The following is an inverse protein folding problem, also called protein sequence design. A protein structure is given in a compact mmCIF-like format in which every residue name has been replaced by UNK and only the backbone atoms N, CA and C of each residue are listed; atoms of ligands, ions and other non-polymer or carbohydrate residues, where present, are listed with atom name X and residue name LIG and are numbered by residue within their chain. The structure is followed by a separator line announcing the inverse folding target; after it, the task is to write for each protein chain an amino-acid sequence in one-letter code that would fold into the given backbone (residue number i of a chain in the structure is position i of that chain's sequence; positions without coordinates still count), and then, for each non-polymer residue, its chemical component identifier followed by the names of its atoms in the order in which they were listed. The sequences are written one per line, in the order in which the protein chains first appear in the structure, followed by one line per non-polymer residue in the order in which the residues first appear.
data_IF_681529574432
#
_entry.id   IF_681529574432
#
_cell.length_a   1.000
_cell.length_b   1.000
_cell.length_c   1.000
_cell.angle_alpha   90.00
_cell.angle_beta   90.00
_cell.angle_gamma   90.00
#
_symmetry.space_group_name_H-M   'P 1'
#
loop_
_entity.id
_entity.type
_entity.pdbx_description
1 polymer ?
#
# COMPACT_ATOMS: atom_id res chain seq x y z
N UNK A 1 70.82 22.64 18.63
CA UNK A 1 70.51 22.11 17.35
C UNK A 1 69.44 21.58 17.11
N UNK A 2 68.19 22.10 16.44
CA UNK A 2 67.16 21.78 16.21
C UNK A 2 66.65 21.23 14.93
N UNK A 3 65.79 20.13 14.82
CA UNK A 3 65.49 19.39 13.85
C UNK A 3 64.26 20.00 13.38
N UNK A 4 63.67 20.24 11.81
CA UNK A 4 62.92 21.40 11.61
C UNK A 4 61.67 20.31 10.93
N UNK A 5 60.17 20.83 12.31
CA UNK A 5 59.62 20.43 11.89
C UNK A 5 58.41 21.48 10.56
N UNK A 6 58.03 20.42 9.56
CA UNK A 6 57.39 21.03 7.89
C UNK A 6 56.16 22.01 8.47
N UNK A 7 56.28 23.14 8.40
CA UNK A 7 55.06 24.22 8.04
C UNK A 7 54.68 23.75 6.86
N UNK A 8 53.10 23.80 7.03
CA UNK A 8 52.75 24.07 5.32
C UNK A 8 51.36 24.37 6.58
N UNK A 9 51.05 25.57 6.43
CA UNK A 9 50.02 26.42 6.93
C UNK A 9 49.23 27.60 5.18
N UNK A 10 47.83 27.05 4.87
CA UNK A 10 47.06 27.82 4.49
C UNK A 10 47.36 27.93 2.52
N UNK A 11 46.79 27.16 1.98
CA UNK A 11 45.61 28.00 1.08
C UNK A 11 44.01 27.84 1.15
N UNK A 12 43.37 28.55 1.44
CA UNK A 12 42.25 28.40 1.41
C UNK A 12 41.67 29.29 0.32
N UNK A 13 41.29 28.59 -0.63
CA UNK A 13 40.65 29.43 -2.13
C UNK A 13 39.24 28.71 -1.66
N UNK A 14 38.43 30.06 -2.15
CA UNK A 14 37.34 30.32 -2.01
C UNK A 14 36.44 29.74 -3.50
N UNK A 15 35.77 28.26 -3.15
CA UNK A 15 34.81 28.06 -3.70
C UNK A 15 33.43 27.81 -3.23
N UNK A 16 32.68 29.44 -2.97
CA UNK A 16 31.84 30.01 -2.75
C UNK A 16 30.57 29.64 -4.04
N UNK A 17 30.57 28.84 -4.85
CA UNK A 17 29.79 28.41 -6.03
C UNK A 17 28.22 28.68 -5.61
N UNK A 18 28.04 29.85 -5.93
CA UNK A 18 26.77 30.29 -5.94
C UNK A 18 24.97 28.78 -6.34
N UNK A 19 25.22 28.37 -4.88
CA UNK A 19 23.33 27.55 -4.60
C UNK A 19 22.33 28.90 -4.35
N UNK A 20 22.33 29.41 -6.02
CA UNK A 20 20.67 29.60 -6.31
C UNK A 20 20.08 29.03 -5.27
N UNK A 21 18.97 29.49 -4.35
CA UNK A 21 17.97 28.59 -3.83
C UNK A 21 17.04 28.70 -4.76
N UNK A 22 16.88 27.44 -5.41
CA UNK A 22 15.70 27.15 -5.88
C UNK A 22 14.48 27.35 -4.89
N UNK A 23 14.14 28.74 -5.14
CA UNK A 23 12.99 28.85 -4.08
C UNK A 23 11.77 27.88 -4.94
N UNK A 24 11.62 27.06 -4.56
CA UNK A 24 10.40 26.33 -4.70
C UNK A 24 9.20 27.64 -4.84
N UNK A 25 8.82 27.99 -5.93
CA UNK A 25 7.73 28.54 -5.73
C UNK A 25 6.41 28.02 -5.20
N UNK A 26 6.53 27.69 -3.68
CA UNK A 26 4.93 27.72 -3.28
C UNK A 26 3.99 28.01 -4.07
N UNK A 27 3.60 26.93 -5.23
CA UNK A 27 2.12 27.41 -5.67
C UNK A 27 1.30 28.26 -4.58
N UNK A 28 0.82 29.52 -4.75
CA UNK A 28 0.22 29.69 -3.64
C UNK A 28 -1.64 29.29 -3.76
N UNK A 29 -1.77 27.76 -3.99
CA UNK A 29 -2.69 26.61 -3.91
C UNK A 29 -2.19 26.02 -2.71
N UNK A 30 -1.41 25.76 -2.91
CA UNK A 30 -1.03 24.89 -1.73
C UNK A 30 -1.07 25.02 -0.33
N UNK A 31 -0.94 26.34 0.23
CA UNK A 31 -0.90 26.78 1.36
C UNK A 31 -2.73 27.33 1.84
N UNK A 32 -3.69 27.65 0.31
CA UNK A 32 -4.89 27.38 0.58
C UNK A 32 -5.64 26.08 1.13
N UNK A 33 -4.97 24.75 0.70
CA UNK A 33 -5.14 23.43 1.16
C UNK A 33 -5.39 23.32 2.57
N UNK A 34 -3.85 23.33 2.92
CA UNK A 34 -3.55 23.07 4.83
C UNK A 34 -4.60 23.79 5.17
N UNK A 35 -4.84 24.90 5.04
CA UNK A 35 -6.34 25.74 6.38
C UNK A 35 -7.58 25.65 5.77
N UNK A 36 -8.33 24.88 4.79
CA UNK A 36 -8.85 24.17 4.36
C UNK A 36 -9.52 23.10 5.37
N UNK A 37 -8.40 22.18 5.41
CA UNK A 37 -8.10 20.90 5.88
C UNK A 37 -8.47 20.91 7.76
N UNK A 38 -7.81 21.85 8.33
CA UNK A 38 -7.81 22.18 9.45
C UNK A 38 -9.12 22.52 10.12
N UNK A 39 -9.64 23.42 9.28
CA UNK A 39 -11.23 23.93 9.27
C UNK A 39 -12.18 22.76 8.81
N UNK A 40 -12.11 21.83 8.23
CA UNK A 40 -12.82 20.96 7.98
C UNK A 40 -13.00 20.04 9.07
N UNK A 41 -11.45 19.34 9.44
CA UNK A 41 -11.48 19.01 10.53
C UNK A 41 -12.36 19.22 12.18
N UNK A 42 -12.62 20.43 12.18
CA UNK A 42 -13.15 21.42 13.14
C UNK A 42 -14.82 20.95 12.93
N UNK A 43 -15.05 20.51 12.28
CA UNK A 43 -16.52 20.71 11.32
C UNK A 43 -17.17 19.56 11.42
N UNK A 44 -16.59 18.48 11.13
CA UNK A 44 -16.90 17.04 11.25
C UNK A 44 -17.82 16.42 12.58
N UNK A 45 -18.72 16.81 12.88
CA UNK A 45 -19.88 16.42 13.62
C UNK A 45 -20.67 15.12 12.93
N UNK A 46 -20.37 13.66 13.92
CA UNK A 46 -21.17 12.62 13.83
C UNK A 46 -22.47 13.34 13.16
N UNK A 47 -23.23 12.23 11.80
CA UNK A 47 -24.31 12.70 11.69
C UNK A 47 -25.15 11.47 12.26
N UNK A 48 -26.43 11.97 12.35
CA UNK A 48 -27.43 11.21 13.59
C UNK A 48 -27.92 9.79 13.00
N UNK A 49 -28.30 8.93 13.85
CA UNK A 49 -28.68 7.70 13.93
C UNK A 49 -29.74 7.48 12.64
N UNK A 50 -30.37 8.76 12.50
CA UNK A 50 -31.66 8.59 11.46
C UNK A 50 -31.28 8.72 10.16
N UNK A 51 -30.01 9.43 10.23
CA UNK A 51 -29.37 9.23 8.65
C UNK A 51 -29.25 7.82 8.41
N UNK A 52 -28.90 6.65 9.28
CA UNK A 52 -28.35 5.60 8.89
C UNK A 52 -29.70 4.62 8.47
N UNK A 53 -30.99 4.97 9.24
CA UNK A 53 -32.11 3.96 8.66
C UNK A 53 -32.79 3.52 7.70
N UNK A 54 -32.71 4.81 6.57
CA UNK A 54 -33.30 5.05 5.36
C UNK A 54 -32.24 3.74 4.62
N UNK A 55 -32.79 2.12 4.55
CA UNK A 55 -32.05 0.97 3.83
C UNK A 55 -32.22 1.32 2.44
N UNK A 56 -31.26 2.01 2.43
CA UNK A 56 -30.30 1.98 0.52
C UNK A 56 -29.86 0.30 0.07
N UNK A 57 -30.54 0.43 -1.14
CA UNK A 57 -29.63 -1.24 -1.17
C UNK A 57 -28.11 -0.52 -1.36
N UNK A 58 -27.40 -2.09 -1.30
CA UNK A 58 -25.93 -1.70 -1.54
C UNK A 58 -25.28 -1.04 -2.48
N UNK A 59 -26.27 -1.35 -4.00
CA UNK A 59 -25.59 -0.46 -5.01
C UNK A 59 -25.90 1.39 -5.24
N UNK A 60 -27.00 1.69 -4.14
CA UNK A 60 -27.66 3.24 -4.07
C UNK A 60 -26.59 3.49 -2.90
N UNK A 61 -26.06 2.78 -2.28
CA UNK A 61 -24.94 3.28 -1.24
C UNK A 61 -23.51 3.21 -2.04
N UNK A 62 -23.40 2.49 -2.74
CA UNK A 62 -22.06 2.33 -4.06
C UNK A 62 -22.31 3.85 -4.90
N UNK A 63 -23.45 4.00 -5.76
CA UNK A 63 -23.86 5.04 -6.54
C UNK A 63 -23.37 6.49 -5.79
N UNK A 64 -24.18 6.60 -4.52
CA UNK A 64 -24.00 7.83 -3.60
C UNK A 64 -22.61 8.07 -3.42
N UNK A 65 -21.81 7.29 -3.28
CA UNK A 65 -20.18 7.35 -2.42
C UNK A 65 -19.69 7.74 -4.10
N UNK A 66 -19.80 7.11 -4.74
CA UNK A 66 -19.19 7.14 -6.37
C UNK A 66 -19.14 8.60 -6.97
N UNK A 67 -20.85 9.59 -6.58
CA UNK A 67 -21.36 10.41 -6.94
C UNK A 67 -20.37 11.36 -6.26
N UNK A 68 -20.73 11.80 -4.99
CA UNK A 68 -19.77 11.95 -4.22
C UNK A 68 -18.25 12.75 -4.15
N UNK A 69 -17.31 11.19 -4.53
CA UNK A 69 -16.32 11.10 -5.28
C UNK A 69 -16.09 11.79 -6.51
N UNK A 70 -17.08 11.72 -7.34
CA UNK A 70 -17.44 12.96 -9.24
C UNK A 70 -17.38 14.27 -8.36
N UNK A 71 -18.06 14.46 -7.65
CA UNK A 71 -18.38 16.09 -7.24
C UNK A 71 -16.99 16.52 -6.69
N UNK A 72 -16.50 15.79 -5.93
CA UNK A 72 -15.16 16.34 -5.13
C UNK A 72 -13.90 16.49 -5.94
N UNK A 73 -13.99 15.51 -6.78
CA UNK A 73 -12.93 15.27 -8.19
C UNK A 73 -12.95 16.37 -9.18
N UNK A 74 -14.01 16.67 -9.15
CA UNK A 74 -14.25 17.86 -10.61
C UNK A 74 -13.53 19.32 -9.72
N UNK A 75 -12.16 19.27 -10.10
CA UNK A 75 -11.43 20.32 -10.08
C UNK A 75 -10.85 21.41 -11.38
N UNK A 76 -10.27 22.08 -11.43
CA UNK A 76 -9.54 22.47 -12.81
C UNK A 76 -8.61 21.41 -14.32
N UNK A 77 -7.85 20.43 -13.42
CA UNK A 77 -7.14 19.94 -13.84
C UNK A 77 -8.15 18.18 -13.65
N UNK A 78 -9.15 18.02 -13.94
CA UNK A 78 -10.15 16.92 -14.12
C UNK A 78 -9.91 16.43 -15.50
N UNK A 79 -9.18 15.15 -15.02
CA UNK A 79 -8.69 14.20 -16.14
C UNK A 79 -9.27 12.91 -16.40
N UNK A 80 -9.75 12.09 -16.94
CA UNK A 80 -10.32 10.80 -16.98
C UNK A 80 -9.98 9.82 -18.00
N UNK A 81 -9.48 8.45 -17.65
CA UNK A 81 -9.58 7.14 -18.75
C UNK A 81 -10.18 6.58 -18.03
N UNK A 82 -10.82 5.86 -19.68
CA UNK A 82 -11.37 4.26 -19.23
C UNK A 82 -10.58 3.36 -20.07
N UNK A 83 -10.62 1.77 -19.14
CA UNK A 83 -10.14 0.97 -19.60
C UNK A 83 -10.83 -0.14 -19.95
N UNK A 84 -11.07 -1.77 -19.84
CA UNK A 84 -11.68 -2.83 -20.39
C UNK A 84 -12.29 -2.76 -18.77
N UNK A 85 -11.53 -2.85 -17.51
CA UNK A 85 -11.76 -3.13 -16.16
C UNK A 85 -11.47 -1.87 -15.47
N UNK A 86 -11.28 -0.75 -15.81
CA UNK A 86 -10.76 0.29 -14.66
C UNK A 86 -11.32 1.40 -15.21
N UNK A 87 -11.74 2.67 -14.59
CA UNK A 87 -12.22 4.28 -14.93
C UNK A 87 -11.54 5.07 -13.68
N UNK A 88 -10.58 5.96 -14.41
CA UNK A 88 -9.68 6.59 -13.56
C UNK A 88 -10.12 7.74 -14.16
N UNK A 89 -9.56 8.73 -12.56
CA UNK A 89 -10.37 10.00 -12.33
C UNK A 89 -9.22 10.52 -11.40
N UNK A 90 -8.61 11.72 -12.05
CA UNK A 90 -7.72 12.51 -11.58
C UNK A 90 -7.83 13.84 -11.12
N UNK A 91 -7.40 14.70 -9.89
CA UNK A 91 -7.87 15.75 -10.46
C UNK A 91 -6.10 16.42 -10.06
N UNK A 92 -5.01 15.81 -10.32
CA UNK A 92 -3.65 15.99 -9.79
C UNK A 92 -3.22 16.21 -11.64
N UNK A 93 -2.87 17.14 -11.54
CA UNK A 93 -2.68 17.70 -12.71
C UNK A 93 -0.98 16.74 -13.35
N UNK A 94 -0.52 16.23 -12.36
CA UNK A 94 1.26 15.31 -12.59
C UNK A 94 0.76 13.95 -12.89
N UNK A 95 -0.51 13.65 -12.36
CA UNK A 95 -1.07 11.91 -12.95
C UNK A 95 -1.29 12.08 -14.07
N UNK A 96 -1.00 11.27 -14.80
CA UNK A 96 -1.48 10.27 -16.28
C UNK A 96 -2.96 9.64 -16.13
N UNK A 97 -3.68 9.82 -16.26
CA UNK A 97 -4.85 8.53 -16.22
C UNK A 97 -4.74 7.53 -17.19
N UNK A 98 -4.20 7.61 -17.83
CA UNK A 98 -3.95 6.47 -19.15
C UNK A 98 -2.88 5.76 -18.83
N UNK A 99 -1.69 6.05 -18.30
CA UNK A 99 -0.66 5.71 -18.19
C UNK A 99 -1.14 4.80 -16.63
N UNK A 100 -1.82 5.52 -15.14
CA UNK A 100 -2.59 4.93 -14.33
C UNK A 100 -3.01 3.46 -14.75
N UNK A 101 -4.01 4.21 -15.78
CA UNK A 101 -4.73 2.54 -16.68
C UNK A 101 -4.32 1.89 -16.93
N UNK A 102 -2.79 1.69 -17.91
CA UNK A 102 -2.41 0.76 -18.16
C UNK A 102 -1.58 -0.03 -17.24
N UNK A 103 -1.53 0.31 -16.28
CA UNK A 103 -0.89 -0.22 -15.01
C UNK A 103 -1.45 -1.14 -14.19
N UNK A 104 -2.60 -0.83 -14.10
CA UNK A 104 -3.46 -1.48 -13.36
C UNK A 104 -4.25 -2.61 -13.89
N UNK A 105 -4.65 -2.33 -15.55
CA UNK A 105 -4.79 -3.60 -16.50
C UNK A 105 -3.21 -4.75 -16.88
N UNK A 106 -2.10 -3.98 -16.29
CA UNK A 106 -1.33 -5.16 -16.44
C UNK A 106 -0.71 -5.63 -15.38
N UNK A 107 -0.83 -5.15 -14.31
CA UNK A 107 -1.33 -5.60 -12.91
C UNK A 107 -2.27 -6.81 -12.87
N UNK A 108 -3.62 -6.68 -12.95
CA UNK A 108 -4.94 -7.24 -13.57
C UNK A 108 -4.36 -8.76 -13.79
N UNK A 109 -3.38 -8.13 -15.05
CA UNK A 109 -3.48 -9.52 -15.61
C UNK A 109 -1.92 -10.08 -15.08
N UNK A 110 -1.04 -9.89 -14.64
CA UNK A 110 -0.19 -10.69 -13.64
C UNK A 110 -0.47 -11.34 -12.93
N UNK A 111 -1.42 -10.54 -11.76
CA UNK A 111 -2.56 -11.16 -10.72
C UNK A 111 -2.67 -12.00 -11.45
N UNK A 112 -3.60 -12.48 -12.33
CA UNK A 112 -4.64 -13.45 -12.62
C UNK A 112 -3.54 -14.86 -13.11
N UNK A 113 -2.85 -14.42 -13.97
CA UNK A 113 -1.86 -15.24 -14.43
C UNK A 113 -0.78 -16.13 -13.12
N UNK A 114 -0.68 -15.26 -11.90
CA UNK A 114 -0.06 -15.83 -10.67
C UNK A 114 -0.95 -16.62 -10.26
N UNK A 115 -1.81 -16.65 -10.26
CA UNK A 115 -2.91 -17.37 -9.26
C UNK A 115 -3.32 -18.92 -10.30
N UNK A 116 -3.12 -18.61 -11.58
CA UNK A 116 -4.12 -19.38 -13.07
C UNK A 116 -3.32 -21.26 -12.26
N UNK A 117 -4.54 -22.15 -12.23
CA UNK A 117 -4.60 -23.26 -11.78
C UNK A 117 -4.31 -23.74 -10.62
N UNK A 118 -4.10 -22.31 -9.68
CA UNK A 118 -3.82 -22.61 -7.89
C UNK A 118 -4.83 -21.83 -6.87
N UNK A 119 -5.69 -21.28 -7.80
CA UNK A 119 -6.61 -20.32 -6.95
C UNK A 119 -8.01 -20.16 -8.00
N UNK A 120 -8.99 -20.83 -7.46
CA UNK A 120 -10.31 -20.02 -8.26
C UNK A 120 -10.81 -18.75 -8.04
N UNK A 121 -10.61 -17.93 -8.95
CA UNK A 121 -11.18 -16.34 -9.50
C UNK A 121 -12.64 -16.04 -9.92
N UNK A 122 -13.17 -15.86 -9.16
CA UNK A 122 -14.69 -15.45 -9.60
C UNK A 122 -14.62 -14.39 -10.50
N UNK A 123 -15.27 -14.39 -11.91
CA UNK A 123 -15.36 -13.68 -12.34
C UNK A 123 -15.89 -12.45 -12.44
N UNK A 124 -15.38 -11.20 -13.07
CA UNK A 124 -15.19 -9.95 -12.83
C UNK A 124 -15.20 -9.05 -13.47
N UNK A 125 -16.55 -8.92 -13.87
CA UNK A 125 -16.81 -8.22 -15.31
C UNK A 125 -17.49 -6.67 -15.34
N UNK A 126 -17.14 -6.13 -13.63
CA UNK A 126 -17.43 -4.28 -13.52
C UNK A 126 -16.52 -3.76 -14.13
N UNK A 127 -16.84 -2.39 -14.05
CA UNK A 127 -15.61 -1.22 -14.02
C UNK A 127 -15.66 -0.92 -13.13
N UNK A 128 -14.34 -0.57 -12.27
CA UNK A 128 -14.40 -0.20 -10.80
C UNK A 128 -13.54 1.04 -11.60
N UNK A 129 -14.27 1.95 -10.45
CA UNK A 129 -14.09 3.67 -10.20
C UNK A 129 -12.91 3.55 -9.44
N UNK A 130 -11.83 4.62 -10.17
CA UNK A 130 -10.61 4.77 -9.05
C UNK A 130 -10.57 6.18 -9.35
N UNK A 131 -10.38 6.82 -8.22
CA UNK A 131 -9.90 8.51 -8.02
C UNK A 131 -8.26 8.53 -7.15
N UNK A 132 -7.86 9.44 -8.08
CA UNK A 132 -6.33 9.73 -7.54
C UNK A 132 -6.95 11.50 -7.46
N UNK A 133 -6.79 11.67 -5.89
CA UNK A 133 -7.33 12.75 -5.32
C UNK A 133 -5.75 13.78 -5.66
N UNK A 134 -5.55 15.04 -5.63
CA UNK A 134 -4.48 15.54 -5.34
C UNK A 134 -4.39 15.98 -3.85
N UNK A 135 -5.07 16.16 -3.21
CA UNK A 135 -5.16 16.25 -1.76
C UNK A 135 -5.78 15.73 -1.15
N UNK A 136 -5.33 15.25 0.30
CA UNK A 136 -5.52 14.37 1.48
C UNK A 136 -6.81 14.53 1.64
N UNK A 137 -7.35 15.77 1.90
CA UNK A 137 -8.63 16.82 2.13
C UNK A 137 -9.52 16.03 1.33
N UNK A 138 -9.74 15.74 0.05
CA UNK A 138 -10.58 15.52 -0.79
C UNK A 138 -11.03 13.57 -0.38
N UNK A 139 -9.51 13.42 -0.57
CA UNK A 139 -9.57 11.66 -0.17
C UNK A 139 -10.41 11.63 1.17
N UNK A 140 -9.82 12.15 2.10
CA UNK A 140 -10.52 12.10 3.68
C UNK A 140 -11.74 12.02 3.55
N UNK A 141 -12.29 12.71 2.73
CA UNK A 141 -14.07 13.30 3.07
C UNK A 141 -14.50 11.87 2.41
N UNK A 142 -14.05 11.34 1.27
CA UNK A 142 -14.38 9.89 0.91
C UNK A 142 -14.22 8.79 1.59
N UNK A 143 -13.11 8.54 2.26
CA UNK A 143 -13.05 7.61 2.89
C UNK A 143 -13.54 7.31 4.49
N UNK A 144 -13.02 9.07 5.24
CA UNK A 144 -13.66 8.64 6.49
C UNK A 144 -15.19 8.66 6.53
N UNK A 145 -15.98 9.49 5.87
CA UNK A 145 -17.38 10.38 6.27
C UNK A 145 -17.41 10.09 8.22
N UNK A 146 -16.17 9.52 9.39
CA UNK A 146 -16.14 9.95 10.43
C UNK A 146 -14.42 10.28 11.03
N UNK A 147 -14.05 10.69 11.70
CA UNK A 147 -13.00 10.90 12.05
C UNK A 147 -12.44 9.87 12.77
N UNK A 148 -11.96 8.75 12.10
CA UNK A 148 -11.31 7.10 12.54
C UNK A 148 -9.97 7.31 11.94
N UNK A 149 -8.97 8.54 11.16
CA UNK A 149 -7.83 8.50 10.88
C UNK A 149 -7.07 10.12 11.79
N UNK A 150 -7.37 9.96 12.69
CA UNK A 150 -6.44 11.29 13.62
C UNK A 150 -5.23 10.60 13.47
N UNK A 151 -4.68 9.09 13.60
CA UNK A 151 -3.80 9.10 14.40
C UNK A 151 -2.89 8.29 13.04
N UNK A 152 -3.67 7.40 11.92
CA UNK A 152 -2.83 7.06 10.80
C UNK A 152 -3.86 7.61 9.22
N UNK A 153 -2.98 8.23 8.71
CA UNK A 153 -2.92 8.95 7.22
C UNK A 153 -2.75 7.62 5.77
N UNK A 154 -3.82 7.31 5.61
CA UNK A 154 -3.52 6.08 4.56
C UNK A 154 -3.70 6.93 3.04
N UNK A 155 -1.95 6.51 2.62
CA UNK A 155 -2.21 7.27 1.53
C UNK A 155 -3.45 6.26 0.27
N UNK A 156 -3.88 5.54 0.15
CA UNK A 156 -5.10 4.50 -0.75
C UNK A 156 -5.92 3.99 0.16
N UNK A 157 -7.00 3.53 -0.47
CA UNK A 157 -8.12 2.64 0.50
C UNK A 157 -9.23 2.29 -0.49
N UNK A 158 -9.11 0.88 -0.60
CA UNK A 158 -10.10 0.56 -1.37
C UNK A 158 -11.37 -0.05 -0.37
N UNK A 159 -12.35 -0.09 -1.11
CA UNK A 159 -13.99 -0.05 -0.40
C UNK A 159 -14.47 -0.94 -0.95
N UNK A 160 -14.57 -2.29 -0.07
CA UNK A 160 -14.55 -4.00 -0.55
C UNK A 160 -16.42 -3.67 -0.99
N UNK A 161 -17.17 -3.22 -0.27
CA UNK A 161 -18.73 -3.35 -0.81
C UNK A 161 -19.08 -2.17 -1.40
N UNK A 162 -18.36 -1.61 -2.13
CA UNK A 162 -18.58 -0.44 -2.93
C UNK A 162 -17.66 -0.63 -4.19
N UNK A 163 -16.65 -1.49 -4.65
CA UNK A 163 -15.91 -1.65 -5.53
C UNK A 163 -15.18 -0.20 -6.20
N UNK A 164 -14.55 0.45 -5.12
CA UNK A 164 -13.91 1.80 -5.12
C UNK A 164 -12.93 1.51 -4.75
N UNK A 165 -11.45 2.33 -5.67
CA UNK A 165 -10.20 2.64 -5.13
C UNK A 165 -9.95 4.12 -5.19
N UNK A 166 -9.49 4.49 -3.77
CA UNK A 166 -9.75 5.72 -3.89
C UNK A 166 -8.11 6.74 -3.26
N UNK A 167 -7.90 7.07 -3.82
CA UNK A 167 -5.94 7.56 -3.13
C UNK A 167 -6.08 9.24 -3.32
N UNK A 168 -4.86 9.63 -2.50
CA UNK A 168 -4.08 10.99 -2.36
C UNK A 168 -2.58 10.97 -3.11
N UNK A 169 -1.90 12.18 -3.33
CA UNK A 169 -0.99 12.51 -4.15
C UNK A 169 -0.25 13.21 -3.16
N UNK A 170 -0.78 13.97 -2.13
CA UNK A 170 -0.46 14.68 -1.36
C UNK A 170 1.00 14.62 -0.01
N UNK A 171 0.78 13.60 0.55
CA UNK A 171 1.65 12.62 1.40
C UNK A 171 2.32 12.09 0.63
N UNK A 172 2.14 11.50 -0.36
CA UNK A 172 3.06 10.25 -1.03
C UNK A 172 4.14 11.21 -2.57
N UNK A 173 5.23 10.91 -2.11
CA UNK A 173 5.97 11.20 -3.49
C UNK A 173 5.38 10.59 -4.55
N UNK A 174 5.11 11.31 -5.23
CA UNK A 174 4.49 10.85 -6.76
C UNK A 174 5.02 9.68 -7.09
N UNK A 175 6.46 9.26 -6.61
CA UNK A 175 6.68 8.12 -6.94
C UNK A 175 5.99 6.74 -6.22
N UNK A 176 5.47 7.21 -5.44
CA UNK A 176 4.90 6.15 -4.06
C UNK A 176 3.59 5.99 -5.03
N UNK A 177 2.49 6.65 -5.42
CA UNK A 177 1.63 6.61 -6.10
C UNK A 177 1.18 5.61 -6.92
N UNK A 178 2.49 4.29 -7.93
CA UNK A 178 2.05 3.50 -8.60
C UNK A 178 2.03 2.13 -7.57
N UNK A 179 3.12 2.29 -6.47
CA UNK A 179 2.96 1.30 -5.48
C UNK A 179 1.59 1.18 -4.39
N UNK A 180 1.25 2.35 -4.11
CA UNK A 180 0.12 2.76 -3.43
C UNK A 180 -1.26 2.10 -4.33
N UNK A 181 -1.54 2.66 -5.34
CA UNK A 181 -2.28 1.94 -6.39
C UNK A 181 -2.03 0.56 -6.99
N UNK A 182 -1.17 0.14 -6.81
CA UNK A 182 -1.05 -1.37 -7.03
C UNK A 182 -1.23 -2.38 -5.81
N UNK A 183 -1.04 -1.96 -4.56
CA UNK A 183 -1.30 -1.97 -3.57
C UNK A 183 -3.14 -2.22 -2.60
N UNK A 184 -3.77 -1.52 -3.25
CA UNK A 184 -5.54 -0.89 -3.33
C UNK A 184 -6.14 -1.97 -4.31
N UNK A 185 -5.77 -2.07 -6.21
CA UNK A 185 -5.80 -3.00 -6.11
C UNK A 185 -5.61 -4.47 -6.32
N UNK A 186 -4.78 -4.72 -5.16
CA UNK A 186 -4.37 -5.97 -4.52
C UNK A 186 -6.00 -6.37 -3.81
N UNK A 187 -6.36 -5.48 -3.03
CA UNK A 187 -7.09 -5.93 -2.12
C UNK A 187 -8.79 -6.06 -3.02
N UNK A 188 -8.62 -4.90 -3.77
CA UNK A 188 -9.87 -5.29 -4.85
C UNK A 188 -9.97 -7.03 -5.75
N UNK A 189 -8.28 -7.22 -6.47
CA UNK A 189 -8.30 -8.54 -7.24
C UNK A 189 -8.74 -9.35 -6.01
N UNK A 190 -8.07 -9.24 -4.90
CA UNK A 190 -8.16 -10.38 -3.82
C UNK A 190 -10.01 -10.49 -3.08
N UNK A 191 -10.83 -9.80 -3.61
CA UNK A 191 -12.19 -10.05 -3.34
C UNK A 191 -12.86 -11.06 -4.61
N UNK A 192 -12.08 -11.13 -5.72
CA UNK A 192 -12.50 -12.27 -6.70
C UNK A 192 -11.71 -13.72 -5.82
N UNK A 193 -10.84 -13.80 -5.10
CA UNK A 193 -10.82 -15.04 -4.36
C UNK A 193 -11.77 -15.62 -3.73
N UNK A 194 -12.02 -16.70 -3.77
CA UNK A 194 -13.38 -17.54 -2.67
C UNK A 194 -12.51 -17.97 -1.78
N UNK A 195 -12.59 -16.52 -0.85
CA UNK A 195 -11.87 -16.58 0.85
C UNK A 195 -12.86 -15.84 1.38
N UNK A 196 -12.98 -16.53 2.76
CA UNK A 196 -13.83 -15.88 3.87
C UNK A 196 -13.32 -14.34 4.10
N UNK A 197 -13.82 -13.94 5.49
CA UNK A 197 -13.36 -12.92 6.11
C UNK A 197 -11.58 -13.41 6.47
N UNK A 198 -10.79 -12.48 5.37
CA UNK A 198 -9.31 -12.47 5.94
C UNK A 198 -9.04 -11.74 6.77
N UNK A 199 -7.85 -11.99 7.63
CA UNK A 199 -7.39 -11.46 8.87
C UNK A 199 -6.82 -10.15 7.61
N UNK A 200 -6.45 -9.28 8.98
CA UNK A 200 -5.42 -8.37 8.52
C UNK A 200 -4.24 -8.35 8.25
N UNK A 201 -3.10 -9.40 8.64
CA UNK A 201 -1.97 -9.39 8.50
C UNK A 201 -1.73 -9.96 6.69
N UNK A 202 -2.96 -11.30 6.32
CA UNK A 202 -3.04 -11.87 4.80
C UNK A 202 -3.46 -10.58 4.26
N UNK A 203 -4.58 -10.32 4.27
CA UNK A 203 -4.66 -8.79 3.69
C UNK A 203 -4.00 -7.80 3.15
N UNK A 204 -3.55 -7.04 4.37
CA UNK A 204 -2.03 -6.00 3.79
C UNK A 204 -0.92 -7.13 3.45
N UNK A 205 -0.81 -8.20 4.01
CA UNK A 205 0.83 -8.94 3.60
C UNK A 205 0.26 -8.89 2.48
N UNK A 206 -0.59 -9.88 1.58
CA UNK A 206 -0.46 -9.92 0.09
C UNK A 206 -0.28 -8.42 -0.43
N UNK A 207 -1.15 -7.22 -0.47
CA UNK A 207 -1.39 -6.19 -0.69
C UNK A 207 0.28 -5.32 -1.17
N UNK A 208 0.79 -5.64 0.39
CA UNK A 208 2.43 -5.46 0.04
C UNK A 208 3.37 -5.75 -0.75
N UNK A 209 2.81 -7.07 -0.94
CA UNK A 209 3.66 -8.51 -1.84
C UNK A 209 3.45 -8.19 -2.94
N UNK A 210 2.51 -7.64 -3.55
CA UNK A 210 2.21 -7.52 -4.87
C UNK A 210 2.61 -5.95 -5.60
N UNK A 211 2.36 -5.18 -4.12
CA UNK A 211 3.07 -3.63 -4.85
C UNK A 211 4.67 -3.71 -4.48
N UNK A 212 5.48 -4.24 -3.83
CA UNK A 212 6.70 -4.62 -3.82
C UNK A 212 7.27 -5.48 -4.69
N UNK A 213 6.61 -6.11 -5.72
CA UNK A 213 7.19 -6.86 -6.56
C UNK A 213 8.49 -6.42 -7.36
N UNK A 214 9.12 -6.74 -8.03
CA UNK A 214 10.08 -6.15 -8.97
C UNK A 214 9.54 -5.74 -10.37
N UNK A 215 9.37 -5.16 -10.76
CA UNK A 215 8.50 -4.69 -12.50
C UNK A 215 9.83 -4.67 -13.09
N UNK A 216 9.94 -5.44 -14.56
CA UNK A 216 11.15 -5.65 -15.80
C UNK A 216 10.38 -3.82 -16.37
N UNK A 217 11.67 -3.95 -17.24
CA UNK A 217 11.53 -2.50 -18.19
C UNK A 217 10.28 -2.50 -19.35
N UNK A 218 9.64 -3.51 -19.34
CA UNK A 218 8.04 -3.48 -19.92
C UNK A 218 7.35 -3.61 -19.15
N UNK A 219 7.29 -3.31 -17.86
CA UNK A 219 6.51 -3.12 -16.53
C UNK A 219 5.91 -4.47 -16.34
N UNK A 220 6.53 -5.82 -16.63
CA UNK A 220 5.95 -7.14 -16.52
C UNK A 220 6.53 -7.18 -14.74
N UNK A 221 5.13 -7.96 -13.83
CA UNK A 221 5.56 -8.20 -12.75
C UNK A 221 6.39 -9.62 -12.67
N UNK A 222 7.51 -9.17 -11.47
CA UNK A 222 8.19 -10.66 -11.46
C UNK A 222 7.85 -11.18 -9.94
N UNK A 223 7.44 -12.46 -10.37
CA UNK A 223 6.87 -13.40 -8.87
C UNK A 223 7.90 -13.20 -7.78
N UNK A 224 8.02 -13.63 -6.63
CA UNK A 224 9.53 -14.01 -5.81
C UNK A 224 10.19 -12.88 -5.55
N UNK A 225 10.57 -11.49 -6.47
CA UNK A 225 11.54 -10.71 -6.78
C UNK A 225 11.04 -9.34 -6.07
N UNK A 226 11.61 -9.12 -4.98
CA UNK A 226 11.21 -7.85 -4.26
C UNK A 226 12.47 -7.16 -5.25
N UNK A 227 11.77 -5.42 -5.61
CA UNK A 227 12.70 -4.47 -6.38
C UNK A 227 12.06 -3.13 -6.34
N UNK A 228 12.71 -2.70 -7.56
CA UNK A 228 11.92 -1.23 -8.16
C UNK A 228 11.20 -2.16 -8.93
N UNK A 229 9.64 -1.14 -8.65
CA UNK A 229 8.95 -0.82 -9.15
C UNK A 229 9.30 0.14 -10.44
N UNK A 230 9.33 0.12 -11.59
CA UNK A 230 9.35 1.06 -12.61
C UNK A 230 8.15 1.94 -13.56
N UNK A 231 7.13 0.90 -13.20
CA UNK A 231 6.06 1.67 -13.35
C UNK A 231 5.95 3.46 -13.36
N UNK A 232 5.64 4.13 -14.10
CA UNK A 232 5.32 5.68 -13.50
C UNK A 232 3.80 5.99 -13.88
N UNK A 233 2.68 6.94 -13.14
CA UNK A 233 1.98 7.27 -13.60
C UNK A 233 1.97 8.73 -14.01
N UNK A 234 3.60 9.05 -13.90
CA UNK A 234 3.75 10.62 -14.54
C UNK A 234 3.23 10.64 -15.41
N UNK A 235 2.69 12.48 -15.55
CA UNK A 235 2.80 12.75 -17.35
C UNK A 235 4.32 12.93 -17.55
N UNK A 236 5.50 13.48 -17.30
CA UNK A 236 6.93 13.55 -17.28
C UNK A 236 7.49 12.54 -17.49
N UNK A 237 6.79 11.42 -17.59
CA UNK A 237 7.45 9.58 -17.57
C UNK A 237 8.75 9.44 -16.85
N UNK A 238 9.16 10.21 -15.72
CA UNK A 238 9.90 10.04 -15.12
C UNK A 238 9.60 8.48 -13.91
N UNK A 239 10.75 7.80 -14.05
CA UNK A 239 11.39 6.75 -13.18
C UNK A 239 10.88 7.03 -11.82
N UNK A 240 9.59 6.25 -11.44
CA UNK A 240 9.58 5.75 -10.38
C UNK A 240 10.52 5.20 -9.45
N UNK A 241 11.15 5.14 -8.42
CA UNK A 241 11.82 4.32 -7.38
C UNK A 241 11.35 4.25 -6.01
N UNK A 242 10.54 3.92 -5.52
CA UNK A 242 10.14 3.44 -4.36
C UNK A 242 11.50 2.58 -3.74
N UNK A 243 11.43 2.62 -2.46
CA UNK A 243 12.48 2.70 -1.44
C UNK A 243 12.20 1.82 -0.35
N UNK A 244 10.02 1.74 -0.24
CA UNK A 244 8.94 1.30 0.71
C UNK A 244 10.07 -0.48 1.21
N UNK A 245 10.40 -0.83 -0.04
CA UNK A 245 10.69 -2.46 0.64
C UNK A 245 12.12 -2.63 1.19
N UNK A 246 12.80 -1.78 0.88
CA UNK A 246 14.48 -1.68 1.55
C UNK A 246 13.82 -0.84 2.99
N UNK A 247 13.00 0.22 3.18
CA UNK A 247 12.77 0.49 4.47
C UNK A 247 12.02 -0.33 5.45
N UNK A 248 10.80 -1.04 4.81
CA UNK A 248 10.22 -2.34 5.83
C UNK A 248 11.50 -3.44 5.90
N UNK A 249 12.31 -4.05 5.27
CA UNK A 249 13.13 -4.66 5.63
C UNK A 249 14.35 -4.23 6.79
N UNK A 250 14.93 -3.05 6.61
CA UNK A 250 15.64 -2.88 7.77
C UNK A 250 14.93 -2.61 8.85
N UNK A 251 13.54 -2.08 8.97
CA UNK A 251 12.88 -1.88 10.11
C UNK A 251 12.64 -3.31 10.65
N UNK A 252 12.08 -4.50 10.15
CA UNK A 252 11.53 -5.99 10.27
C UNK A 252 12.89 -6.32 10.89
N UNK A 253 14.05 -6.20 10.50
CA UNK A 253 15.72 -6.77 10.93
C UNK A 253 15.80 -6.45 11.96
N UNK A 254 15.72 -5.14 12.41
CA UNK A 254 15.83 -4.45 13.54
C UNK A 254 14.72 -5.01 14.73
N UNK A 255 13.75 -5.05 14.38
CA UNK A 255 13.07 -5.84 15.35
C UNK A 255 12.91 -7.12 15.79
N UNK A 256 13.24 -8.01 14.54
CA UNK A 256 13.88 -9.47 14.99
C UNK A 256 14.96 -9.67 15.60
N UNK A 257 15.69 -8.71 15.47
CA UNK A 257 17.13 -8.73 16.57
C UNK A 257 17.20 -8.35 17.82
N UNK A 258 16.07 -8.16 18.36
CA UNK A 258 16.06 -7.79 19.87
C UNK A 258 15.85 -9.00 20.39
N UNK A 259 16.62 -9.14 21.17
CA UNK A 259 16.62 -10.51 22.39
C UNK A 259 16.07 -10.94 23.18
N UNK A 260 15.24 -10.17 23.77
CA UNK A 260 14.38 -10.69 25.41
C UNK A 260 13.02 -9.91 24.57
N UNK A 261 12.63 -9.06 23.79
CA UNK A 261 11.67 -8.71 23.27
C UNK A 261 11.47 -8.57 21.63
N UNK A 262 12.04 -9.93 21.18
CA UNK A 262 12.41 -9.42 19.67
C UNK A 262 11.16 -9.69 18.83
N UNK A 263 10.73 -9.20 18.08
CA UNK A 263 9.42 -10.29 17.30
C UNK A 263 9.55 -11.14 17.18
N UNK A 264 8.18 -11.96 17.56
CA UNK A 264 7.76 -13.49 17.11
C UNK A 264 6.72 -13.51 16.11
N UNK A 265 6.90 -14.26 14.75
CA UNK A 265 6.31 -13.53 13.81
C UNK A 265 4.96 -14.50 13.78
N UNK A 266 4.77 -15.17 15.03
CA UNK A 266 3.72 -15.73 14.97
C UNK A 266 2.80 -14.74 15.52
N UNK A 267 3.11 -14.06 16.11
CA UNK A 267 2.79 -13.06 17.20
C UNK A 267 1.78 -12.09 15.59
N UNK A 268 1.96 -11.76 14.94
CA UNK A 268 1.59 -11.03 13.38
C UNK A 268 0.36 -11.96 13.11
N UNK A 269 0.45 -13.51 12.91
CA UNK A 269 -0.74 -13.88 12.82
C UNK A 269 -1.57 -14.13 13.80
N UNK A 270 -1.50 -13.93 15.05
CA UNK A 270 -2.21 -14.08 16.22
C UNK A 270 -2.99 -12.74 16.50
N UNK A 271 -2.89 -11.71 15.58
CA UNK A 271 -3.13 -10.58 15.90
C UNK A 271 -4.80 -10.30 15.53
N UNK A 272 -6.11 -10.61 16.11
CA UNK A 272 -7.61 -11.08 16.48
C UNK A 272 -8.28 -9.82 15.49
N UNK A 273 -7.42 -8.61 15.54
CA UNK A 273 -8.46 -7.28 15.54
C UNK A 273 -8.15 -6.72 14.54
N UNK A 274 -8.27 -5.93 13.61
CA UNK A 274 -8.38 -4.91 12.53
C UNK A 274 -7.77 -3.50 13.14
N UNK A 275 -8.56 -3.40 14.61
CA UNK A 275 -7.55 -2.23 15.17
C UNK A 275 -6.35 -2.60 15.88
N UNK A 276 -6.24 -3.72 16.30
CA UNK A 276 -5.09 -4.00 16.91
C UNK A 276 -3.80 -3.84 15.71
N UNK A 277 -4.42 -4.74 14.49
CA UNK A 277 -3.48 -4.27 13.33
C UNK A 277 -2.57 -3.04 13.30
N UNK A 278 -4.17 -2.42 13.03
CA UNK A 278 -3.37 -0.65 12.53
C UNK A 278 -2.63 0.31 13.93
N UNK A 279 -2.86 -0.75 14.91
CA UNK A 279 -1.86 -0.10 16.33
C UNK A 279 -0.74 1.10 15.78
N UNK A 280 -0.21 1.71 17.17
CA UNK A 280 0.96 2.06 17.37
C UNK A 280 2.13 1.22 16.21
N UNK A 281 2.29 0.21 16.06
CA UNK A 281 3.37 -0.48 15.35
C UNK A 281 2.91 -0.85 14.03
N UNK A 282 1.81 -0.71 13.84
CA UNK A 282 1.00 -0.79 12.05
C UNK A 282 2.45 -0.58 11.00
N UNK A 283 3.66 0.05 11.46
CA UNK A 283 4.58 -0.02 10.07
C UNK A 283 5.12 -1.37 10.42
N UNK A 284 5.83 -1.95 11.94
CA UNK A 284 6.35 -3.22 11.91
C UNK A 284 4.99 -3.99 11.67
N UNK A 285 4.29 -4.16 11.70
CA UNK A 285 2.56 -4.91 11.23
C UNK A 285 3.15 -5.08 9.76
N UNK A 286 3.09 -4.17 8.94
CA UNK A 286 2.66 -4.30 7.39
C UNK A 286 4.26 -4.93 7.05
N UNK A 287 5.16 -4.69 7.21
CA UNK A 287 6.61 -5.42 7.23
C UNK A 287 6.84 -6.45 7.56
N UNK A 288 6.24 -6.89 8.61
CA UNK A 288 6.15 -7.98 9.10
C UNK A 288 5.21 -8.69 8.58
N UNK A 289 3.61 -8.71 8.32
CA UNK A 289 2.81 -9.43 7.55
C UNK A 289 3.62 -9.33 5.80
N UNK A 290 3.87 -8.50 5.31
CA UNK A 290 4.65 -8.37 3.31
C UNK A 290 5.53 -9.84 3.80
N UNK A 291 6.85 -9.78 4.75
CA UNK A 291 7.74 -10.61 4.46
C UNK A 291 7.40 -12.20 5.09
N UNK A 292 6.32 -12.27 5.58
CA UNK A 292 5.61 -13.40 5.97
C UNK A 292 5.04 -14.24 5.16
N UNK A 293 4.25 -13.42 4.10
CA UNK A 293 3.35 -13.54 3.27
C UNK A 293 4.93 -14.35 2.12
N UNK A 294 5.55 -13.49 1.90
CA UNK A 294 7.08 -13.40 0.80
C UNK A 294 7.84 -15.20 1.29
N UNK A 295 7.44 -15.64 2.83
CA UNK A 295 8.40 -16.35 3.27
C UNK A 295 7.77 -17.77 2.67
N UNK A 296 6.23 -17.46 2.92
CA UNK A 296 5.17 -18.42 3.04
C UNK A 296 4.62 -19.32 1.32
N UNK A 297 4.95 -17.96 0.53
CA UNK A 297 5.18 -18.66 -1.39
C UNK A 297 6.18 -18.78 -1.10
N UNK A 298 7.52 -18.30 -0.81
CA UNK A 298 8.88 -19.08 -1.98
C UNK A 298 10.03 -19.11 -0.48
N UNK A 299 9.76 -19.09 0.50
CA UNK A 299 10.62 -19.41 1.40
C UNK A 299 11.14 -20.84 1.50
N UNK A 300 12.30 -21.41 1.65
CA UNK A 300 12.34 -22.99 1.87
C UNK A 300 11.82 -23.47 0.53
N UNK A 301 12.35 -23.34 -0.35
CA UNK A 301 11.79 -23.34 -2.26
C UNK A 301 10.23 -23.89 -2.23
N UNK A 302 9.62 -22.82 -2.06
CA UNK A 302 8.13 -22.86 -2.16
C UNK A 302 7.39 -23.79 -1.10
N UNK A 303 8.35 -24.23 -0.07
CA UNK A 303 7.89 -25.93 0.63
C UNK A 303 6.29 -25.33 1.72
N UNK A 304 6.25 -24.20 1.80
CA UNK A 304 4.76 -23.56 2.50
C UNK A 304 3.87 -23.10 1.89
N UNK A 305 4.22 -22.88 0.43
CA UNK A 305 3.25 -22.29 -0.56
C UNK A 305 1.48 -23.25 -0.34
N UNK A 306 1.96 -24.40 -0.48
CA UNK A 306 0.17 -24.75 -0.95
C UNK A 306 -0.46 -25.10 0.38
N UNK A 307 0.11 -25.29 1.48
CA UNK A 307 -0.15 -25.04 3.11
C UNK A 307 -1.01 -23.83 3.51
N UNK A 308 -0.36 -22.58 2.87
CA UNK A 308 -0.56 -21.28 3.07
C UNK A 308 -1.87 -21.25 2.15
N UNK A 309 -1.51 -21.22 0.85
CA UNK A 309 -3.37 -21.65 -0.13
C UNK A 309 -4.25 -22.29 0.96
N UNK A 310 -4.36 -23.37 1.21
CA UNK A 310 -5.45 -24.20 2.06
C UNK A 310 -5.67 -23.57 3.28
N UNK A 311 -4.17 -22.69 3.82
CA UNK A 311 -4.87 -21.62 5.00
C UNK A 311 -5.80 -20.56 4.99
N UNK A 312 -5.69 -19.98 3.68
CA UNK A 312 -6.39 -18.80 3.11
C UNK A 312 -7.57 -19.02 2.96
N UNK A 313 -7.79 -20.26 2.03
CA UNK A 313 -8.78 -21.13 1.70
C UNK A 313 -9.91 -21.00 3.08
N UNK A 314 -9.40 -21.12 4.08
CA UNK A 314 -10.30 -21.55 5.54
C UNK A 314 -9.97 -20.50 6.45
N UNK A 315 -9.46 -19.71 5.83
CA UNK A 315 -9.58 -17.88 7.13
C UNK A 315 -10.60 -17.83 7.41
N UNK A 316 -11.07 -17.42 8.70
CA UNK A 316 -11.97 -17.49 9.20
C UNK A 316 -12.19 -16.94 10.88
N UNK A 317 -12.84 -17.04 11.53
CA UNK A 317 -13.24 -16.25 13.05
C UNK A 317 -13.01 -17.38 13.91
N UNK A 318 -13.35 -19.13 12.84
CA UNK A 318 -12.89 -20.19 13.53
C UNK A 318 -11.78 -20.70 13.78
N UNK A 319 -11.16 -20.53 12.17
CA UNK A 319 -10.10 -21.36 11.80
C UNK A 319 -8.81 -20.16 11.35
N UNK A 320 -9.13 -19.02 12.37
CA UNK A 320 -7.45 -18.07 11.99
C UNK A 320 -6.63 -18.41 13.35
N UNK A 321 -5.43 -17.67 13.23
CA UNK A 321 -4.20 -17.83 13.71
C UNK A 321 -3.28 -18.78 13.97
N UNK A 322 -2.00 -18.41 14.68
CA UNK A 322 -0.96 -19.43 14.82
C UNK A 322 -1.21 -20.86 14.35
N UNK A 323 -1.54 -21.31 15.43
CA UNK A 323 -1.43 -22.78 15.48
C UNK A 323 -2.11 -23.24 13.98
N UNK A 324 -3.47 -22.94 13.58
CA UNK A 324 -4.15 -23.69 12.25
C UNK A 324 -2.77 -23.47 11.49
N UNK A 325 -2.30 -21.70 11.10
CA UNK A 325 -1.08 -22.06 10.16
C UNK A 325 -0.61 -22.89 10.07
N UNK A 326 0.29 -23.07 11.36
CA UNK A 326 1.57 -23.45 11.44
C UNK A 326 0.87 -25.51 10.97
N UNK A 327 -0.11 -25.79 11.61
CA UNK A 327 -0.69 -26.87 11.39
C UNK A 327 -0.82 -27.27 9.76
N UNK A 328 -1.57 -26.24 8.71
CA UNK A 328 -2.00 -25.98 7.37
C UNK A 328 -0.42 -26.30 6.45
N UNK A 329 0.76 -25.85 7.52
CA UNK A 329 1.82 -25.43 6.35
C UNK A 329 2.99 -26.68 7.04
N UNK A 330 2.46 -27.76 7.76
CA UNK A 330 3.76 -28.68 8.39
C UNK A 330 4.59 -28.41 8.97
N UNK A 331 4.73 -27.53 9.89
CA UNK A 331 6.06 -26.62 10.50
C UNK A 331 5.34 -26.61 12.04
N UNK A 332 7.00 -27.14 12.69
CA UNK A 332 6.55 -26.35 14.01
C UNK A 332 7.51 -25.11 14.29
N UNK A 333 6.76 -24.41 15.07
CA UNK A 333 6.88 -23.14 15.95
C UNK A 333 7.80 -22.45 15.48
N UNK A 334 9.42 -23.23 16.30
CA UNK A 334 11.03 -22.70 16.15
C UNK A 334 11.44 -22.84 15.27
N UNK A 335 11.19 -23.85 14.29
CA UNK A 335 11.71 -24.50 13.49
C UNK A 335 11.38 -23.24 12.09
N UNK A 336 9.79 -22.71 12.24
CA UNK A 336 9.46 -21.56 11.45
C UNK A 336 9.81 -20.68 11.38
N UNK A 337 9.75 -20.04 12.63
CA UNK A 337 10.77 -19.12 12.56
C UNK A 337 11.77 -18.79 13.28
N UNK A 338 12.66 -19.65 12.74
CA UNK A 338 14.03 -19.58 12.40
C UNK A 338 14.23 -19.59 11.11
N UNK A 339 13.07 -20.38 10.29
CA UNK A 339 13.78 -20.46 8.90
C UNK A 339 13.13 -18.81 8.31
N UNK A 340 12.48 -18.37 9.00
CA UNK A 340 11.69 -16.99 8.54
C UNK A 340 12.63 -16.07 8.90
N UNK A 341 13.62 -16.01 10.28
CA UNK A 341 14.48 -15.37 10.12
C UNK A 341 15.98 -15.39 9.04
N UNK A 342 16.00 -16.36 8.63
CA UNK A 342 16.81 -16.71 7.84
C UNK A 342 16.80 -16.45 6.44
N UNK A 343 15.43 -16.30 6.09
CA UNK A 343 14.38 -15.87 4.99
C UNK A 343 14.68 -14.46 4.94
N UNK A 344 14.44 -13.73 6.11
CA UNK A 344 14.36 -12.29 6.14
C UNK A 344 16.04 -11.59 5.67
N UNK A 345 17.32 -12.42 6.43
CA UNK A 345 18.18 -12.29 6.31
C UNK A 345 18.52 -12.49 4.93
N UNK A 346 18.14 -12.93 3.95
CA UNK A 346 18.49 -13.26 2.43
C UNK A 346 18.34 -12.35 1.35
N UNK A 347 16.71 -11.93 1.82
CA UNK A 347 15.95 -10.85 1.40
C UNK A 347 16.70 -9.11 1.04
#
# INVERSE_FOLDING_TARGET
MPSHAYRFAAVLVACLGLLSPVLSQSDPQTEDWSRQDQKYMERMKPKSEEERQEARSPEEIREKYIEQARELIRDKNYAVKKTPHYLIRTDDPRIDPAAAGLMLEQFRGAFIRYWEGEVELKPYERISPVFLFYSYYKFNKIVTGKARFDEFQPAGHYQGGLDLITLHSDSSVLDDVPVTLVHEATHQLMEQMHYGNRSGWISEGMANYFSLMETDTEGNFKSGKIGTVRNSVSKDGGKSRSDAARNHLVALRKALKKKEDGLRILDIVDIGTYREFYGPEIRIHYAASWALVHYLLHGEDGRYRQGFLRFMENDGPATTGSRVLLESIGADAESFQAGFIRHVGKM
#
